data_IF_360967220677
#
_entry.id   IF_360967220677
#
_cell.length_a   1.000
_cell.length_b   1.000
_cell.length_c   1.000
_cell.angle_alpha   90.00
_cell.angle_beta   90.00
_cell.angle_gamma   90.00
#
_symmetry.space_group_name_H-M   'P 1'
#
loop_
_entity.id
_entity.type
_entity.pdbx_description
1 polymer ?
#
# COMPACT_ATOMS: atom_id res chain seq x y z
N UNK A 1 2.49 22.01 -17.66
CA UNK A 1 2.29 20.49 -18.45
C UNK A 1 1.86 19.61 -17.62
N UNK A 2 0.99 18.27 -17.91
CA UNK A 2 1.06 17.40 -17.41
C UNK A 2 1.88 16.62 -17.09
N UNK A 3 2.42 15.67 -16.19
CA UNK A 3 3.30 14.79 -15.74
C UNK A 3 2.61 13.68 -16.47
N UNK A 4 3.86 12.73 -17.85
CA UNK A 4 2.98 11.44 -18.01
C UNK A 4 3.76 10.74 -16.99
N UNK A 5 2.54 10.01 -16.62
CA UNK A 5 2.54 8.83 -15.05
C UNK A 5 2.25 7.42 -15.57
N UNK A 6 1.54 7.83 -16.74
CA UNK A 6 1.58 6.13 -17.73
C UNK A 6 3.02 5.07 -17.88
N UNK A 7 4.14 6.37 -18.49
CA UNK A 7 5.37 5.44 -18.54
C UNK A 7 6.07 5.69 -16.84
N UNK A 8 5.08 5.72 -15.93
CA UNK A 8 5.84 5.44 -14.53
C UNK A 8 5.65 3.53 -14.20
N UNK A 9 4.56 3.08 -14.56
CA UNK A 9 4.18 1.99 -14.47
C UNK A 9 5.17 0.94 -15.11
N UNK A 10 6.18 0.24 -15.04
CA UNK A 10 7.33 -0.65 -15.49
C UNK A 10 7.79 -1.40 -14.01
N UNK A 11 8.19 -2.67 -14.09
CA UNK A 11 9.34 -3.27 -12.85
C UNK A 11 10.18 -2.20 -11.99
N UNK A 12 10.65 -1.19 -12.88
CA UNK A 12 11.66 -0.37 -12.27
C UNK A 12 10.95 1.06 -11.40
N UNK A 13 9.51 0.60 -11.42
CA UNK A 13 8.86 2.05 -11.13
C UNK A 13 7.68 1.52 -10.67
N UNK A 14 6.92 -0.23 -10.13
CA UNK A 14 6.27 -0.78 -10.56
C UNK A 14 5.94 -0.28 -8.13
N UNK A 15 5.67 1.36 -8.20
CA UNK A 15 5.70 1.83 -7.03
C UNK A 15 3.88 1.71 -6.40
N UNK A 16 3.89 0.98 -5.00
CA UNK A 16 2.78 1.25 -4.45
C UNK A 16 3.10 2.39 -3.46
N UNK A 17 2.16 3.49 -3.48
CA UNK A 17 2.02 4.68 -2.64
C UNK A 17 0.99 4.68 -1.54
N UNK A 18 1.64 4.90 -0.76
CA UNK A 18 0.55 5.12 1.03
C UNK A 18 1.07 6.64 1.05
N UNK A 19 -0.24 7.44 1.37
CA UNK A 19 -0.13 8.62 2.08
C UNK A 19 -0.39 9.01 3.91
N UNK A 20 0.64 9.66 4.16
CA UNK A 20 0.41 9.66 6.04
C UNK A 20 0.48 10.98 6.03
N UNK A 21 0.31 11.25 7.58
CA UNK A 21 0.99 12.59 7.86
C UNK A 21 2.49 12.34 8.71
N UNK A 22 3.22 13.17 8.39
CA UNK A 22 4.60 13.24 9.06
C UNK A 22 4.72 12.39 10.51
N UNK A 23 3.58 13.31 11.17
CA UNK A 23 4.02 12.62 12.91
C UNK A 23 3.30 11.10 13.45
N UNK A 24 3.26 10.44 12.41
CA UNK A 24 3.21 9.36 12.05
C UNK A 24 4.18 8.83 11.89
N UNK A 25 5.20 9.03 11.25
CA UNK A 25 6.55 8.49 10.81
C UNK A 25 7.22 7.83 12.17
N UNK A 26 7.56 8.53 13.21
CA UNK A 26 8.20 7.68 14.02
C UNK A 26 7.27 6.55 14.50
N UNK A 27 6.64 6.14 15.06
CA UNK A 27 5.43 5.20 15.30
C UNK A 27 5.91 4.11 14.55
N UNK A 28 5.50 4.74 13.04
CA UNK A 28 5.36 3.71 11.95
C UNK A 28 6.68 3.09 11.41
N UNK A 29 8.01 3.48 11.80
CA UNK A 29 9.24 3.47 11.84
C UNK A 29 9.68 2.50 12.50
N UNK A 30 9.17 2.70 13.80
CA UNK A 30 9.47 1.85 14.95
C UNK A 30 8.20 0.14 14.91
N UNK A 31 7.26 0.46 14.73
CA UNK A 31 6.42 -0.78 14.80
C UNK A 31 5.95 -1.31 13.23
N UNK A 32 5.87 -0.45 12.27
CA UNK A 32 5.55 -1.33 11.05
C UNK A 32 4.33 -0.49 10.81
N UNK A 33 3.38 -0.99 9.83
CA UNK A 33 2.43 -0.67 8.67
C UNK A 33 1.20 -1.46 9.46
N UNK A 34 0.36 -1.65 10.50
CA UNK A 34 -1.08 -2.33 10.80
C UNK A 34 -2.12 -2.10 9.71
N UNK A 35 -2.97 -3.02 9.88
CA UNK A 35 -4.48 -2.37 9.53
C UNK A 35 -5.38 -1.93 10.72
N UNK A 36 -6.34 -1.82 10.69
CA UNK A 36 -7.91 -1.63 11.85
C UNK A 36 -7.67 -2.38 12.81
N UNK A 37 -7.52 -3.80 12.63
CA UNK A 37 -7.67 -5.12 13.38
C UNK A 37 -6.81 -5.30 14.37
N UNK A 38 -5.39 -4.98 13.91
CA UNK A 38 -4.59 -5.04 14.58
C UNK A 38 -4.41 -4.45 16.24
N UNK A 39 -3.93 -5.31 17.16
CA UNK A 39 -3.61 -4.83 18.74
C UNK A 39 -2.35 -3.69 18.96
N UNK A 40 -1.63 -3.65 17.64
CA UNK A 40 -0.49 -2.56 17.44
C UNK A 40 -1.74 -1.65 16.93
N UNK A 41 -1.75 0.10 17.49
CA UNK A 41 -2.08 0.98 17.32
C UNK A 41 -1.90 2.06 17.68
N UNK A 42 -1.54 2.83 17.01
CA UNK A 42 -0.66 4.50 17.71
C UNK A 42 -1.49 5.27 18.16
N UNK A 43 -2.04 5.72 19.53
CA UNK A 43 -2.84 6.72 20.21
C UNK A 43 -2.74 7.69 19.52
N UNK A 44 -1.84 8.18 18.95
CA UNK A 44 -1.40 10.13 18.54
C UNK A 44 -1.83 9.83 17.44
N UNK A 45 -2.47 8.72 16.49
CA UNK A 45 -2.69 8.51 14.59
C UNK A 45 -3.11 9.69 14.44
N UNK A 46 -2.18 10.31 13.42
CA UNK A 46 -3.09 11.60 12.78
C UNK A 46 -3.66 11.19 11.39
N UNK A 47 -4.88 10.88 11.58
CA UNK A 47 -6.14 10.71 10.57
C UNK A 47 -6.20 12.05 9.43
N UNK A 48 -5.61 11.99 8.38
CA UNK A 48 -5.82 12.79 7.37
C UNK A 48 -6.72 12.33 6.33
N UNK A 49 -7.36 11.38 6.20
CA UNK A 49 -8.17 10.63 5.35
C UNK A 49 -9.67 10.20 5.96
N UNK A 50 -10.75 10.96 5.20
CA UNK A 50 -12.02 10.65 5.45
C UNK A 50 -12.78 9.91 5.89
N UNK A 51 -13.23 10.66 6.73
CA UNK A 51 -13.87 9.64 7.99
C UNK A 51 -14.94 9.18 8.05
N UNK A 52 -15.78 9.26 6.55
CA UNK A 52 -16.77 8.43 6.39
C UNK A 52 -16.46 7.46 5.53
N UNK A 53 -15.38 7.54 4.47
CA UNK A 53 -15.30 6.71 3.83
C UNK A 53 -14.30 5.57 4.72
N UNK A 54 -13.74 5.63 5.59
CA UNK A 54 -12.92 4.90 6.70
C UNK A 54 -13.70 4.16 7.54
N UNK A 55 -14.91 5.12 7.84
CA UNK A 55 -16.26 4.29 8.46
C UNK A 55 -16.88 3.06 7.68
N UNK A 56 -17.42 3.70 6.48
CA UNK A 56 -17.63 2.26 5.35
C UNK A 56 -17.03 1.35 5.27
N UNK A 57 -15.92 1.51 4.79
CA UNK A 57 -14.53 0.21 4.77
C UNK A 57 -14.76 -0.47 6.04
N UNK A 58 -14.94 0.35 7.38
CA UNK A 58 -14.85 -0.87 8.79
C UNK A 58 -16.21 -1.75 8.46
N UNK A 59 -17.22 -1.49 7.62
CA UNK A 59 -18.51 -1.99 7.45
C UNK A 59 -18.27 -2.93 6.34
N UNK A 60 -17.81 -2.48 5.52
CA UNK A 60 -17.99 -3.44 3.89
C UNK A 60 -16.54 -4.65 3.94
N UNK A 61 -17.40 -5.72 4.52
CA UNK A 61 -17.11 -7.58 4.42
C UNK A 61 -16.46 -7.26 2.89
N UNK A 62 -15.27 -7.98 2.60
CA UNK A 62 -14.89 -8.24 1.56
C UNK A 62 -14.98 -10.18 1.27
N UNK A 63 -15.43 -10.49 0.05
CA UNK A 63 -16.44 -11.51 -0.44
C UNK A 63 -15.09 -12.16 -1.17
N UNK A 64 -14.01 -13.12 -0.63
CA UNK A 64 -12.82 -13.81 -0.45
C UNK A 64 -12.88 -14.81 0.87
N UNK A 65 -12.27 -15.77 0.35
CA UNK A 65 -11.61 -16.74 1.55
C UNK A 65 -10.66 -15.99 3.36
N UNK A 66 -10.05 -14.97 2.67
CA UNK A 66 -9.38 -14.61 3.81
C UNK A 66 -10.21 -13.64 4.79
N UNK A 67 -11.98 -13.49 3.80
CA UNK A 67 -12.47 -12.58 5.08
C UNK A 67 -12.25 -11.36 5.66
N UNK A 68 -12.74 -10.83 6.42
CA UNK A 68 -12.84 -9.54 7.31
C UNK A 68 -13.77 -8.53 6.22
N UNK A 69 -12.81 -6.96 6.71
CA UNK A 69 -13.44 -6.14 5.94
C UNK A 69 -12.30 -5.25 5.12
N UNK A 70 -12.75 -4.16 4.62
CA UNK A 70 -11.79 -3.17 3.82
C UNK A 70 -11.08 -2.49 4.77
N UNK A 71 -11.53 -2.14 6.47
CA UNK A 71 -10.31 -1.79 7.19
C UNK A 71 -8.99 -2.85 7.63
N UNK A 72 -9.55 -4.40 7.34
CA UNK A 72 -8.29 -5.39 7.90
C UNK A 72 -7.30 -5.56 6.69
N UNK A 73 -7.09 -4.50 5.68
CA UNK A 73 -6.05 -4.60 4.49
C UNK A 73 -5.98 -3.02 4.43
N UNK A 74 -4.49 -2.89 4.37
CA UNK A 74 -3.75 -1.69 4.49
C UNK A 74 -3.58 -1.50 2.95
N UNK A 75 -4.36 -0.20 2.49
CA UNK A 75 -4.46 0.25 1.43
C UNK A 75 -3.24 1.20 0.88
N UNK A 76 -2.53 0.86 -0.63
CA UNK A 76 -1.83 2.04 -1.36
C UNK A 76 -2.50 1.84 -2.35
N UNK A 77 -2.06 3.02 -3.25
CA UNK A 77 -2.11 3.54 -4.41
C UNK A 77 -1.61 3.38 -5.51
N UNK A 78 -2.09 3.42 -6.97
CA UNK A 78 -0.90 2.87 -7.98
C UNK A 78 -0.59 4.36 -8.75
N UNK A 79 -0.46 5.32 -8.46
CA UNK A 79 -0.13 6.22 -7.93
C UNK A 79 0.14 7.61 -7.37
N UNK A 80 1.38 8.56 -6.62
CA UNK A 80 1.42 9.29 -6.08
C UNK A 80 0.20 9.78 -5.90
N UNK A 81 -0.32 10.69 -7.13
CA UNK A 81 -1.50 12.00 -7.19
C UNK A 81 -3.04 11.32 -6.36
N UNK A 82 -3.09 11.05 -5.79
CA UNK A 82 -4.19 9.83 -5.09
C UNK A 82 -5.34 10.85 -5.26
N UNK A 83 -6.92 10.06 -5.67
CA UNK A 83 -7.99 11.29 -5.03
C UNK A 83 -8.08 11.79 -4.00
N UNK A 84 -7.19 11.41 -2.85
CA UNK A 84 -7.48 11.87 -1.14
C UNK A 84 -6.41 12.56 -1.18
N UNK A 85 -4.89 13.11 -1.90
CA UNK A 85 -4.63 13.93 -1.41
C UNK A 85 -5.15 15.16 -2.32
N UNK A 86 -5.75 15.13 -3.51
CA UNK A 86 -6.34 15.79 -4.22
C UNK A 86 -7.00 16.35 -3.15
N UNK A 87 -8.41 15.89 -2.47
CA UNK A 87 -9.13 16.33 -1.44
C UNK A 87 -8.37 16.92 -0.61
N UNK A 88 -7.91 16.41 0.07
CA UNK A 88 -6.58 16.74 1.31
C UNK A 88 -6.42 18.53 0.61
N UNK A 89 -5.92 18.68 -0.64
CA UNK A 89 -5.40 19.61 -1.16
C UNK A 89 -6.77 20.64 -0.82
N UNK A 90 -8.06 20.41 -0.97
CA UNK A 90 -8.85 21.30 -1.49
C UNK A 90 -9.87 21.39 -0.65
N UNK A 91 -9.42 21.14 0.67
CA UNK A 91 -10.44 20.48 2.00
C UNK A 91 -11.44 19.65 1.60
N UNK A 92 -11.93 19.14 0.63
CA UNK A 92 -13.35 18.56 0.05
C UNK A 92 -13.36 17.09 1.07
N UNK A 93 -14.05 17.49 1.74
CA UNK A 93 -14.47 16.37 2.83
C UNK A 93 -13.75 15.59 3.48
N UNK A 94 -12.32 16.82 3.97
CA UNK A 94 -11.41 16.56 4.79
C UNK A 94 -11.09 17.58 5.52
N UNK A 95 -10.22 17.82 6.35
CA UNK A 95 -9.22 19.17 6.74
C UNK A 95 -8.54 19.21 5.93
N UNK A 96 -8.01 20.52 5.53
CA UNK A 96 -7.20 20.56 4.80
C UNK A 96 -5.68 20.02 5.91
N UNK A 97 -4.31 19.94 4.86
CA UNK A 97 -3.37 19.75 5.87
C UNK A 97 -2.35 20.48 5.19
N UNK A 98 -0.93 21.00 5.91
CA UNK A 98 0.11 21.39 5.01
C UNK A 98 0.81 20.33 4.04
N UNK A 99 1.49 21.07 2.82
CA UNK A 99 2.34 20.16 2.15
C UNK A 99 3.40 19.34 2.85
N UNK A 100 3.92 19.98 3.47
CA UNK A 100 4.95 19.67 4.36
C UNK A 100 4.70 18.84 5.60
N UNK A 101 3.71 18.24 5.80
CA UNK A 101 2.89 17.29 6.59
C UNK A 101 2.75 16.16 6.36
N UNK A 102 2.42 16.43 5.03
CA UNK A 102 1.85 15.03 3.98
C UNK A 102 3.06 13.93 3.43
N UNK A 103 3.39 13.18 3.94
CA UNK A 103 4.71 11.97 3.67
C UNK A 103 3.49 11.09 2.29
N UNK A 104 4.69 10.55 1.71
CA UNK A 104 4.43 9.57 1.10
C UNK A 104 5.24 8.51 0.60
N UNK A 105 5.10 7.34 1.86
CA UNK A 105 5.47 6.08 1.67
C UNK A 105 5.58 5.70 0.07
N UNK A 106 6.60 5.24 -0.45
CA UNK A 106 7.19 4.61 -1.32
C UNK A 106 7.19 3.21 -1.48
N UNK A 107 7.14 1.79 -1.64
CA UNK A 107 7.16 0.97 -1.74
C UNK A 107 7.39 0.19 -3.46
N UNK A 108 8.30 -0.62 -3.46
CA UNK A 108 9.18 -1.42 -4.93
C UNK A 108 8.46 -2.70 -5.20
N UNK A 109 8.30 -3.44 -6.11
CA UNK A 109 8.18 -5.01 -6.10
C UNK A 109 9.84 -5.41 -6.08
N UNK A 110 10.21 -6.09 -5.10
CA UNK A 110 11.61 -5.93 -4.45
C UNK A 110 11.73 -7.76 -5.21
N UNK A 111 10.98 -7.96 -5.82
CA UNK A 111 10.69 -9.90 -5.79
C UNK A 111 9.67 -10.63 -5.77
N UNK A 112 9.32 -11.74 -6.07
CA UNK A 112 7.88 -12.81 -6.58
C UNK A 112 8.03 -14.13 -5.62
N UNK A 113 6.89 -13.75 -4.47
CA UNK A 113 6.67 -15.06 -3.97
C UNK A 113 6.55 -16.48 -4.40
N UNK A 114 6.42 -17.26 -4.40
CA UNK A 114 6.06 -18.50 -4.56
C UNK A 114 5.37 -19.38 -3.56
N UNK A 115 4.58 -20.62 -3.76
CA UNK A 115 3.86 -21.22 -2.96
C UNK A 115 4.89 -22.68 -3.01
N UNK A 116 5.26 -22.98 -3.97
CA UNK A 116 6.58 -23.96 -3.97
C UNK A 116 7.35 -23.92 -5.04
N UNK A 117 8.46 -24.76 -5.21
CA UNK A 117 9.66 -25.03 -6.06
C UNK A 117 9.35 -25.05 -7.60
N UNK A 118 8.52 -25.83 -7.44
CA UNK A 118 7.84 -26.22 -9.04
C UNK A 118 7.35 -24.91 -9.28
N UNK A 119 6.40 -24.14 -8.73
CA UNK A 119 5.88 -22.73 -9.08
C UNK A 119 6.96 -21.79 -9.81
N UNK A 120 8.28 -21.69 -8.01
CA UNK A 120 9.47 -21.04 -8.51
C UNK A 120 10.05 -21.86 -10.11
N UNK A 121 9.89 -22.59 -10.31
CA UNK A 121 10.83 -23.38 -11.37
C UNK A 121 10.22 -22.64 -12.72
N UNK A 122 9.02 -22.74 -13.16
CA UNK A 122 7.99 -22.04 -14.04
C UNK A 122 8.04 -20.65 -14.16
N UNK A 123 8.01 -19.67 -12.79
CA UNK A 123 8.36 -18.49 -13.07
C UNK A 123 9.63 -17.57 -13.47
N UNK A 124 10.26 -18.22 -12.46
CA UNK A 124 12.17 -17.93 -12.71
C UNK A 124 12.41 -17.44 -14.32
N UNK A 125 11.97 -18.77 -15.08
CA UNK A 125 12.89 -18.33 -16.44
C UNK A 125 11.51 -16.90 -17.41
N UNK A 126 10.48 -16.62 -16.71
CA UNK A 126 9.71 -15.56 -17.41
C UNK A 126 10.09 -14.22 -17.32
N UNK A 127 10.41 -13.99 -15.60
CA UNK A 127 11.37 -13.04 -14.89
C UNK A 127 12.78 -12.75 -15.93
N UNK A 128 13.50 -13.94 -15.85
CA UNK A 128 14.77 -13.96 -16.75
C UNK A 128 14.40 -13.70 -18.75
N UNK A 129 13.26 -14.11 -19.37
CA UNK A 129 13.02 -13.84 -20.38
C UNK A 129 12.77 -12.28 -20.41
N UNK A 130 11.89 -11.31 -19.77
CA UNK A 130 11.89 -10.14 -19.30
C UNK A 130 13.07 -8.66 -19.19
N UNK A 131 14.20 -9.76 -18.63
CA UNK A 131 15.50 -8.99 -18.09
C UNK A 131 14.90 -8.02 -17.08
N UNK A 132 14.11 -9.06 -16.20
CA UNK A 132 13.90 -8.60 -14.81
C UNK A 132 14.49 -8.21 -13.48
N UNK A 133 15.74 -7.39 -13.10
CA UNK A 133 15.95 -7.56 -11.81
C UNK A 133 15.12 -7.72 -10.31
N UNK A 134 14.47 -9.34 -10.55
CA UNK A 134 13.44 -9.56 -9.40
C UNK A 134 13.65 -10.86 -9.31
N UNK A 135 13.81 -10.97 -7.81
CA UNK A 135 14.26 -12.60 -7.27
C UNK A 135 13.04 -13.18 -6.89
N UNK A 136 13.21 -14.54 -7.69
CA UNK A 136 11.59 -15.22 -7.32
C UNK A 136 12.21 -15.87 -6.31
N UNK A 137 11.66 -16.18 -5.12
CA UNK A 137 11.51 -16.82 -3.93
C UNK A 137 10.14 -18.06 -3.26
N UNK A 138 10.40 -19.29 -3.41
CA UNK A 138 9.63 -20.38 -2.65
C UNK A 138 9.68 -19.77 -1.11
N UNK A 139 8.07 -19.59 -0.82
CA UNK A 139 7.43 -18.98 0.58
C UNK A 139 6.68 -19.56 0.62
N UNK A 140 6.37 -20.71 1.08
CA UNK A 140 5.01 -21.80 2.04
C UNK A 140 4.52 -20.90 3.06
N UNK A 141 3.38 -21.12 3.16
CA UNK A 141 2.86 -20.26 4.70
C UNK A 141 3.01 -19.00 4.77
N UNK A 142 3.49 -18.11 3.68
CA UNK A 142 3.31 -16.50 4.25
C UNK A 142 2.19 -15.86 4.16
N UNK A 143 1.14 -16.26 3.56
CA UNK A 143 0.87 -15.50 3.03
C UNK A 143 -1.21 -15.41 4.35
N UNK A 144 -1.18 -16.87 4.44
CA UNK A 144 -2.62 -17.68 5.33
C UNK A 144 -2.22 -18.45 6.14
N UNK A 145 -2.33 -18.33 7.51
CA UNK A 145 -2.22 -19.25 8.55
C UNK A 145 -2.94 -20.33 9.07
#
# INVERSE_FOLDING_TARGET
MATDLSRSLNPRKALIFRITHRDNLPWLLANGLYCRSAAEQDPGFVTIGNRELIGRRATRGVPMPSGGTLSDYIPFYFTPASPMLLNIETGRGVPTQRKEDILVLVCSLLGIGTYTDEVQATVEPQVAAHQLPLKVVTRPNWFFR
#
